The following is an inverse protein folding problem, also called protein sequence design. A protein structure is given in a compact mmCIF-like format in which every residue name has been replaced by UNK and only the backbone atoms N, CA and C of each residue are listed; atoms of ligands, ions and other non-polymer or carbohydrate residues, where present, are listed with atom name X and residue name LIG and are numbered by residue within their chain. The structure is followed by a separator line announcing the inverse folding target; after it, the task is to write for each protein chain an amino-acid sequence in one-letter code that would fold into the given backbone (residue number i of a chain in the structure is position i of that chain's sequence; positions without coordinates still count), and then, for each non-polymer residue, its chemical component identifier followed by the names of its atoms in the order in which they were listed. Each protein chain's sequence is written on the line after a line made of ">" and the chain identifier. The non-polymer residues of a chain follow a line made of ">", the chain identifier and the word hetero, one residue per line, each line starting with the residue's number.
data_IF_033029419736
#
_entry.id   IF_033029419736
#
_cell.length_a   1.000
_cell.length_b   1.000
_cell.length_c   1.000
_cell.angle_alpha   90.00
_cell.angle_beta   90.00
_cell.angle_gamma   90.00
#
_symmetry.space_group_name_H-M   'P 1'
#
loop_
_entity.id
_entity.type
_entity.pdbx_description
1 polymer ?
#
# COMPACT_ATOMS: atom_id res chain seq x y z
N UNK A 1 12.14 12.66 -40.68
CA UNK A 1 12.32 11.18 -41.28
C UNK A 1 14.23 11.29 -41.48
N UNK A 2 14.70 12.02 -40.44
CA UNK A 2 16.53 11.73 -40.52
C UNK A 2 16.84 10.45 -39.56
N UNK A 3 16.01 9.99 -38.72
CA UNK A 3 16.56 9.17 -37.73
C UNK A 3 17.61 8.13 -38.26
N UNK A 4 16.83 7.52 -39.36
CA UNK A 4 16.77 6.39 -39.99
C UNK A 4 18.18 5.80 -40.41
N UNK A 5 19.12 7.39 -40.94
CA UNK A 5 20.34 7.18 -41.04
C UNK A 5 21.67 6.73 -40.46
N UNK A 6 21.48 7.23 -38.97
CA UNK A 6 22.36 7.59 -38.25
C UNK A 6 22.07 6.42 -37.39
N UNK A 7 21.59 5.64 -36.97
CA UNK A 7 21.32 4.44 -36.39
C UNK A 7 22.00 3.03 -37.00
N UNK A 8 23.04 2.17 -35.90
CA UNK A 8 23.59 0.69 -36.25
C UNK A 8 22.52 0.55 -36.95
N UNK A 9 22.96 -0.65 -37.98
CA UNK A 9 22.63 -1.57 -38.57
C UNK A 9 20.81 -2.66 -37.45
N UNK A 10 21.35 -3.10 -36.33
CA UNK A 10 20.23 -3.37 -35.50
C UNK A 10 19.56 -3.09 -35.13
N UNK A 11 19.82 -1.62 -34.96
CA UNK A 11 17.99 -0.99 -34.58
C UNK A 11 17.43 -0.52 -35.43
N UNK A 12 17.73 -0.36 -36.90
CA UNK A 12 17.19 0.13 -37.48
C UNK A 12 15.90 -0.44 -38.03
N UNK A 13 15.74 -1.63 -37.99
CA UNK A 13 14.57 -2.47 -37.84
C UNK A 13 13.81 -2.15 -36.83
N UNK A 14 13.98 -1.89 -35.46
CA UNK A 14 12.83 -1.62 -34.53
C UNK A 14 12.79 -0.02 -34.13
N UNK A 15 13.58 0.60 -34.94
CA UNK A 15 13.46 2.50 -35.33
C UNK A 15 12.17 2.44 -36.66
N UNK A 16 12.52 1.63 -37.72
CA UNK A 16 11.12 1.31 -39.02
C UNK A 16 9.70 1.52 -38.03
N UNK A 17 9.83 0.10 -37.30
CA UNK A 17 8.75 -0.45 -36.24
C UNK A 17 8.09 0.78 -35.62
N UNK A 18 8.89 1.12 -34.65
CA UNK A 18 8.27 2.22 -34.34
C UNK A 18 7.78 3.71 -35.34
N UNK A 19 8.74 4.11 -36.35
CA UNK A 19 7.74 5.06 -37.40
C UNK A 19 6.60 4.55 -38.27
N UNK A 20 6.73 2.81 -38.58
CA UNK A 20 4.93 2.50 -38.34
C UNK A 20 4.00 2.58 -37.87
N UNK A 21 4.38 2.38 -36.55
CA UNK A 21 3.60 2.72 -35.80
C UNK A 21 3.20 3.80 -35.25
N UNK A 22 3.74 5.33 -35.56
CA UNK A 22 3.20 6.37 -35.16
C UNK A 22 2.63 6.90 -36.51
N UNK A 23 3.34 6.31 -37.33
CA UNK A 23 2.13 6.75 -38.87
C UNK A 23 1.00 6.22 -38.53
N UNK A 24 0.52 4.60 -38.41
CA UNK A 24 -0.91 4.04 -38.10
C UNK A 24 -1.24 5.00 -37.27
N UNK A 25 -0.79 5.36 -35.91
CA UNK A 25 -1.14 6.03 -34.76
C UNK A 25 -2.45 7.47 -35.63
N UNK A 26 -1.15 8.20 -36.14
CA UNK A 26 -1.88 9.68 -37.05
C UNK A 26 -2.83 9.32 -37.77
N UNK A 27 -2.94 8.62 -38.24
CA UNK A 27 -3.70 7.48 -39.43
C UNK A 27 -5.37 7.33 -38.64
N UNK A 28 -4.94 7.28 -37.78
CA UNK A 28 -6.28 6.63 -36.41
C UNK A 28 -6.49 7.74 -35.96
N UNK A 29 -5.79 8.49 -35.40
CA UNK A 29 -5.66 9.90 -34.78
C UNK A 29 -4.94 11.21 -35.38
N UNK A 30 -5.63 11.75 -36.13
CA UNK A 30 -5.11 12.76 -36.70
C UNK A 30 -4.72 14.12 -35.61
N UNK A 31 -5.29 14.37 -34.84
CA UNK A 31 -4.65 15.40 -33.79
C UNK A 31 -3.49 14.97 -32.67
N UNK A 32 -3.96 13.71 -32.10
CA UNK A 32 -3.27 13.37 -31.38
C UNK A 32 -2.27 11.58 -31.54
N UNK A 33 -2.95 11.18 -32.41
CA UNK A 33 -1.71 10.07 -32.76
C UNK A 33 -1.16 9.24 -31.85
N UNK A 34 -0.33 9.19 -32.03
CA UNK A 34 0.80 8.15 -30.12
C UNK A 34 0.59 8.80 -29.11
N UNK A 35 0.91 10.55 -29.23
CA UNK A 35 0.42 11.41 -27.91
C UNK A 35 -0.85 10.79 -27.33
N UNK A 36 -1.95 10.66 -28.00
CA UNK A 36 -3.04 10.01 -27.20
C UNK A 36 -2.90 8.78 -27.01
N UNK A 37 -2.24 7.89 -27.11
CA UNK A 37 -2.19 7.26 -26.06
C UNK A 37 -1.23 6.83 -25.09
N UNK A 38 -0.20 7.26 -25.72
CA UNK A 38 -0.05 7.72 -24.19
C UNK A 38 0.00 8.89 -22.93
N UNK A 39 -1.29 9.81 -23.42
CA UNK A 39 -2.22 10.35 -22.46
C UNK A 39 -3.11 9.02 -21.84
N UNK A 40 -3.43 8.82 -22.30
CA UNK A 40 -4.62 7.53 -21.84
C UNK A 40 -3.71 6.47 -20.81
N UNK A 41 -2.68 5.98 -20.93
CA UNK A 41 -1.98 5.35 -19.98
C UNK A 41 -1.17 6.16 -18.69
N UNK A 42 -1.06 7.35 -19.16
CA UNK A 42 -1.31 8.35 -17.97
C UNK A 42 -2.18 8.21 -17.25
N UNK A 43 -3.03 8.61 -17.62
CA UNK A 43 -4.43 8.77 -17.06
C UNK A 43 -4.61 7.47 -15.94
N UNK A 44 -4.28 6.38 -16.71
CA UNK A 44 -4.84 5.02 -15.92
C UNK A 44 -4.10 4.73 -14.99
N UNK A 45 -2.37 5.18 -15.03
CA UNK A 45 -1.71 4.81 -14.13
C UNK A 45 -1.83 6.28 -12.99
N UNK A 46 -2.37 7.00 -13.17
CA UNK A 46 -2.99 7.89 -11.61
C UNK A 46 -3.94 7.93 -11.56
N UNK A 47 -5.06 7.41 -12.09
CA UNK A 47 -6.00 6.71 -11.35
C UNK A 47 -6.10 5.09 -10.91
N UNK A 48 -4.61 4.28 -10.80
CA UNK A 48 -4.60 3.60 -10.00
C UNK A 48 -4.07 3.43 -8.79
N UNK A 49 -2.84 4.93 -9.12
CA UNK A 49 -2.31 5.60 -7.62
C UNK A 49 -3.23 5.76 -6.96
N UNK A 50 -4.32 6.49 -7.58
CA UNK A 50 -5.37 6.88 -6.34
C UNK A 50 -5.91 5.82 -5.95
N UNK A 51 -6.70 5.07 -6.58
CA UNK A 51 -7.25 3.92 -5.83
C UNK A 51 -6.56 3.33 -4.90
N UNK A 52 -4.81 2.93 -4.90
CA UNK A 52 -3.86 2.61 -4.08
C UNK A 52 -3.65 3.16 -3.03
N UNK A 53 -3.90 4.42 -2.79
CA UNK A 53 -3.80 5.30 -2.12
C UNK A 53 -5.25 5.26 -1.37
N UNK A 54 -6.04 5.31 -1.88
CA UNK A 54 -7.25 5.27 -0.99
C UNK A 54 -7.41 4.14 -0.33
N UNK A 55 -7.36 2.69 -0.54
CA UNK A 55 -7.32 1.84 -0.28
C UNK A 55 -6.25 1.82 0.76
N UNK A 56 -5.20 1.86 0.58
CA UNK A 56 -3.92 2.20 2.09
C UNK A 56 -4.37 3.15 3.22
N UNK A 57 -5.28 4.13 2.87
CA UNK A 57 -5.95 4.78 3.84
C UNK A 57 -6.78 4.46 4.56
N UNK A 58 -7.95 3.33 4.03
CA UNK A 58 -9.03 2.76 4.69
C UNK A 58 -8.08 1.51 5.59
N UNK A 59 -7.22 0.82 5.12
CA UNK A 59 -6.30 -0.07 5.88
C UNK A 59 -5.87 0.63 7.09
N UNK A 60 -5.42 1.21 7.13
CA UNK A 60 -4.88 2.52 8.48
C UNK A 60 -6.05 2.69 9.12
N UNK A 61 -6.92 3.23 8.58
CA UNK A 61 -8.25 3.41 9.72
C UNK A 61 -8.81 2.25 10.14
N UNK A 62 -9.00 1.09 9.46
CA UNK A 62 -9.40 0.25 10.17
C UNK A 62 -8.37 -0.24 11.56
N UNK A 63 -7.31 -0.07 10.90
CA UNK A 63 -6.51 -1.01 11.89
C UNK A 63 -5.93 -0.14 13.46
N UNK A 64 -6.08 1.55 13.02
CA UNK A 64 -6.45 2.56 14.29
C UNK A 64 -7.70 1.95 14.75
N UNK A 65 -9.10 1.72 14.44
CA UNK A 65 -9.97 1.51 14.82
C UNK A 65 -10.09 0.19 15.97
N UNK A 66 -9.27 -0.66 15.12
CA UNK A 66 -9.34 -2.28 15.93
C UNK A 66 -8.18 -1.74 17.11
N UNK A 67 -7.11 -1.07 17.01
CA UNK A 67 -6.34 -0.66 17.97
C UNK A 67 -7.09 0.25 19.30
N UNK A 68 -8.32 1.12 19.14
CA UNK A 68 -8.92 1.96 19.93
C UNK A 68 -9.95 1.09 20.31
N UNK A 69 -10.47 0.08 19.62
CA UNK A 69 -11.47 -0.81 20.54
C UNK A 69 -10.71 -1.94 21.56
N UNK A 70 -9.39 -2.38 20.86
CA UNK A 70 -8.51 -3.08 21.75
C UNK A 70 -8.05 -2.17 23.42
N UNK A 71 -7.92 -1.05 23.23
CA UNK A 71 -7.92 0.10 24.48
C UNK A 71 -8.93 0.27 25.17
N UNK A 72 -10.38 0.31 24.89
CA UNK A 72 -11.37 0.69 25.41
C UNK A 72 -11.72 -0.70 26.28
N UNK A 73 -11.36 -1.69 25.57
CA UNK A 73 -11.61 -3.12 26.40
C UNK A 73 -10.53 -3.31 27.77
N UNK A 74 -9.54 -3.23 27.15
CA UNK A 74 -8.29 -3.00 28.17
C UNK A 74 -8.76 -2.21 29.24
N UNK A 75 -8.83 -0.77 29.25
CA UNK A 75 -9.49 -0.16 30.27
C UNK A 75 -10.29 -0.56 31.57
N UNK A 76 -11.26 -1.03 30.52
CA UNK A 76 -12.69 -1.36 31.01
C UNK A 76 -12.27 -3.27 31.97
N UNK A 77 -11.66 -3.53 31.43
CA UNK A 77 -11.18 -4.88 32.24
C UNK A 77 -10.25 -4.37 33.24
N UNK A 78 -9.47 -3.50 33.58
CA UNK A 78 -8.81 -2.34 34.39
C UNK A 78 -9.79 -2.20 35.69
N UNK A 79 -10.46 -1.57 34.79
CA UNK A 79 -11.32 -0.88 36.47
C UNK A 79 -12.63 -1.77 36.85
N UNK A 80 -12.82 -2.88 36.39
CA UNK A 80 -13.34 -4.24 36.99
C UNK A 80 -12.00 -5.02 38.26
N UNK A 81 -11.50 -4.43 37.93
CA UNK A 81 -10.05 -4.87 38.53
C UNK A 81 -10.02 -4.47 39.65
N UNK A 82 -9.78 -3.12 39.45
CA UNK A 82 -10.04 -2.32 40.90
C UNK A 82 -10.64 -2.29 41.41
N UNK A 83 -12.10 -2.65 41.23
CA UNK A 83 -13.40 -2.39 41.99
C UNK A 83 -13.28 -3.95 42.75
N UNK A 84 -12.96 -4.84 42.64
CA UNK A 84 -12.40 -6.04 43.21
C UNK A 84 -11.26 -6.14 44.13
N UNK A 85 -10.62 -5.42 44.45
CA UNK A 85 -9.66 -5.05 45.33
C UNK A 85 -9.79 -3.99 46.27
N UNK A 86 -11.27 -3.86 46.46
CA UNK A 86 -11.29 -3.06 47.63
C UNK A 86 -12.11 -4.30 48.92
N UNK A 87 -11.69 -5.10 48.80
CA UNK A 87 -12.08 -5.82 50.34
C UNK A 87 -10.72 -6.00 51.46
N UNK A 88 -10.98 -4.88 52.89
CA UNK A 88 -9.86 -5.58 53.59
C UNK A 88 -9.84 -7.02 54.27
N UNK A 89 -8.96 -7.52 53.67
CA UNK A 89 -8.22 -8.65 54.22
C UNK A 89 -6.83 -9.26 54.13
N UNK A 90 -5.97 -9.24 55.39
CA UNK A 90 -4.90 -9.48 55.21
C UNK A 90 -4.42 -10.89 55.02
N UNK A 91 -3.48 -11.11 54.53
CA UNK A 91 -1.96 -12.19 54.60
C UNK A 91 -2.30 -13.22 53.51
N UNK A 92 -1.41 -12.96 52.57
CA UNK A 92 -0.25 -14.27 52.55
C UNK A 92 0.31 -14.66 51.67
N UNK A 93 1.67 -14.59 51.83
CA UNK A 93 2.69 -14.48 50.04
C UNK A 93 2.16 -16.01 49.90
N UNK A 94 2.19 -16.41 48.74
CA UNK A 94 2.77 -17.80 48.03
C UNK A 94 2.87 -17.68 46.46
N UNK A 95 4.41 -17.21 46.18
CA UNK A 95 5.09 -17.61 45.01
C UNK A 95 4.09 -18.29 43.96
N UNK A 96 4.45 -17.84 43.32
CA UNK A 96 5.30 -18.31 41.51
C UNK A 96 4.87 -17.00 40.34
N UNK A 97 6.71 -17.25 39.93
CA UNK A 97 7.01 -16.68 38.73
C UNK A 97 6.02 -17.16 37.24
N UNK A 98 6.74 -16.02 36.56
CA UNK A 98 6.82 -16.58 34.39
C UNK A 98 5.30 -15.83 33.45
N UNK A 99 5.52 -14.73 33.48
CA UNK A 99 5.82 -15.13 31.48
C UNK A 99 4.40 -14.16 30.94
N UNK A 100 4.26 -12.67 30.92
CA UNK A 100 3.46 -12.55 30.25
C UNK A 100 4.18 -11.10 29.44
N UNK A 101 5.51 -11.62 28.61
CA UNK A 101 5.52 -10.45 27.56
C UNK A 101 4.68 -10.92 26.61
N UNK A 102 4.55 -9.73 26.59
CA UNK A 102 3.09 -9.34 25.20
C UNK A 102 4.32 -9.20 23.99
N UNK A 103 4.49 -10.13 23.91
CA UNK A 103 4.53 -9.79 21.85
C UNK A 103 3.84 -9.41 21.19
N UNK A 104 4.60 -8.08 20.95
CA UNK A 104 3.65 -7.05 20.20
C UNK A 104 4.50 -8.19 18.50
N UNK A 105 4.04 -9.00 18.36
CA UNK A 105 4.38 -9.74 16.57
C UNK A 105 4.59 -8.37 15.95
N UNK A 106 5.28 -7.84 16.00
CA UNK A 106 6.61 -7.42 15.06
C UNK A 106 5.73 -7.51 13.25
N UNK A 107 5.14 -7.08 13.21
CA UNK A 107 4.59 -6.88 11.34
C UNK A 107 5.54 -6.44 10.66
N UNK A 108 6.73 -7.21 10.22
CA UNK A 108 7.66 -7.01 8.90
C UNK A 108 6.57 -7.34 7.72
N UNK A 109 7.13 -6.38 6.43
CA UNK A 109 6.55 -7.24 5.81
C UNK A 109 7.62 -7.92 4.76
N UNK A 110 6.95 -9.53 4.22
CA UNK A 110 7.60 -10.23 3.38
C UNK A 110 7.83 -9.74 2.09
N UNK A 111 8.76 -8.78 1.97
CA UNK A 111 8.59 -8.14 0.31
C UNK A 111 10.22 -7.64 0.33
N UNK A 112 11.04 -8.13 0.19
CA UNK A 112 12.84 -7.52 -0.04
C UNK A 112 13.18 -8.21 -1.46
#
# INVERSE_FOLDING_TARGET
>A
MIVERELPEFQRADAVSSIIYEANARIRDPVYGSTGAIYQLQKQVSELQAELAKTQVELFNMQRQQANLLSSVCLEMSQHQENMLQTPYEISNYFNDDGYLCNTTSWEPLWT
#
